data_IF_883960095034
#
_entry.id   IF_883960095034
#
_cell.length_a   1.000
_cell.length_b   1.000
_cell.length_c   1.000
_cell.angle_alpha   90.00
_cell.angle_beta   90.00
_cell.angle_gamma   90.00
#
_symmetry.space_group_name_H-M   'P 1'
#
loop_
_entity.id
_entity.type
_entity.pdbx_description
1 polymer ?
#
# COMPACT_ATOMS: atom_id res chain seq x y z
N UNK A 1 -33.53 -47.23 -32.63
CA UNK A 1 -34.64 -46.53 -33.56
C UNK A 1 -34.33 -46.04 -34.47
N UNK A 2 -33.46 -45.14 -35.11
CA UNK A 2 -32.78 -44.73 -36.24
C UNK A 2 -32.33 -45.85 -37.33
N UNK A 3 -31.39 -46.89 -37.03
CA UNK A 3 -31.66 -48.31 -38.05
C UNK A 3 -32.88 -48.36 -38.63
N UNK A 4 -34.24 -48.55 -37.52
CA UNK A 4 -35.60 -49.11 -37.88
C UNK A 4 -36.33 -48.19 -38.82
N UNK A 5 -35.99 -46.81 -39.00
CA UNK A 5 -36.18 -46.11 -39.77
C UNK A 5 -35.36 -46.28 -41.35
N UNK A 6 -34.13 -46.34 -41.33
CA UNK A 6 -34.33 -46.76 -42.73
C UNK A 6 -34.17 -47.66 -43.22
N UNK A 7 -34.11 -48.63 -42.28
CA UNK A 7 -35.06 -50.42 -42.89
C UNK A 7 -36.09 -50.22 -44.07
N UNK A 8 -37.39 -48.80 -43.41
CA UNK A 8 -38.33 -49.25 -43.88
C UNK A 8 -38.43 -47.80 -45.14
N UNK A 9 -37.49 -47.63 -45.53
CA UNK A 9 -37.91 -46.35 -46.38
C UNK A 9 -38.48 -46.81 -47.90
N UNK A 10 -37.95 -47.53 -48.15
CA UNK A 10 -38.31 -48.86 -49.21
C UNK A 10 -40.29 -48.94 -49.51
N UNK A 11 -40.90 -48.97 -48.42
CA UNK A 11 -42.24 -49.00 -48.22
C UNK A 11 -43.23 -48.09 -48.09
N UNK A 12 -42.99 -47.02 -48.05
CA UNK A 12 -43.74 -45.81 -48.10
C UNK A 12 -43.15 -44.66 -48.10
N UNK A 13 -43.86 -43.91 -49.47
CA UNK A 13 -43.30 -42.42 -49.91
C UNK A 13 -43.04 -41.33 -48.73
N UNK A 14 -44.23 -41.57 -47.91
CA UNK A 14 -44.40 -40.85 -46.88
C UNK A 14 -43.53 -40.73 -45.59
N UNK A 15 -41.99 -40.99 -45.61
CA UNK A 15 -40.74 -41.11 -45.06
C UNK A 15 -40.23 -40.27 -45.77
N UNK A 16 -40.25 -39.75 -47.03
CA UNK A 16 -39.69 -38.21 -47.43
C UNK A 16 -39.56 -37.34 -46.55
N UNK A 17 -41.27 -36.32 -46.03
CA UNK A 17 -41.77 -36.08 -45.15
C UNK A 17 -40.68 -35.86 -43.81
N UNK A 18 -40.23 -36.99 -42.74
CA UNK A 18 -39.94 -37.56 -41.78
C UNK A 18 -38.69 -37.16 -41.97
N UNK A 19 -37.63 -37.22 -43.42
CA UNK A 19 -36.18 -36.87 -43.79
C UNK A 19 -36.20 -35.09 -43.43
N UNK A 20 -37.03 -34.05 -43.58
CA UNK A 20 -37.34 -33.20 -43.88
C UNK A 20 -37.56 -32.57 -42.43
N UNK A 21 -38.23 -33.49 -41.42
CA UNK A 21 -38.27 -33.20 -40.30
C UNK A 21 -36.43 -33.32 -39.52
N UNK A 22 -36.42 -34.58 -39.53
CA UNK A 22 -34.82 -34.62 -39.08
C UNK A 22 -33.68 -33.37 -39.87
N UNK A 23 -34.05 -33.31 -40.92
CA UNK A 23 -32.81 -32.23 -41.76
C UNK A 23 -33.21 -31.01 -40.84
N UNK A 24 -34.01 -30.26 -40.67
CA UNK A 24 -34.78 -29.61 -39.82
C UNK A 24 -33.91 -29.63 -38.29
N UNK A 25 -34.33 -30.93 -37.71
CA UNK A 25 -33.47 -31.04 -36.11
C UNK A 25 -32.01 -30.80 -36.33
N UNK A 26 -31.77 -31.47 -37.29
CA UNK A 26 -30.39 -31.37 -37.72
C UNK A 26 -29.50 -29.99 -37.53
N UNK A 27 -30.23 -29.43 -38.01
CA UNK A 27 -29.99 -27.71 -38.71
C UNK A 27 -30.27 -27.07 -37.02
N UNK A 28 -30.73 -26.99 -36.43
CA UNK A 28 -31.41 -27.19 -34.96
C UNK A 28 -30.72 -27.16 -34.37
N UNK A 29 -30.03 -28.77 -33.95
CA UNK A 29 -28.79 -29.30 -33.41
C UNK A 29 -27.55 -28.55 -33.42
N UNK A 30 -27.23 -28.28 -34.83
CA UNK A 30 -25.58 -27.19 -35.58
C UNK A 30 -25.46 -26.09 -34.65
N UNK A 31 -26.88 -25.09 -34.78
CA UNK A 31 -27.52 -23.74 -34.06
C UNK A 31 -26.73 -23.73 -32.39
N UNK A 32 -27.40 -24.84 -32.25
CA UNK A 32 -27.02 -24.67 -30.37
C UNK A 32 -25.55 -25.51 -30.21
N UNK A 33 -25.23 -25.97 -31.23
CA UNK A 33 -23.61 -26.50 -30.94
C UNK A 33 -22.47 -25.29 -31.36
N UNK A 34 -23.36 -24.46 -32.22
CA UNK A 34 -22.03 -23.34 -32.41
C UNK A 34 -22.08 -22.23 -31.07
N UNK A 35 -23.54 -22.05 -30.72
CA UNK A 35 -24.06 -21.25 -29.71
C UNK A 35 -22.90 -21.79 -28.41
N UNK A 36 -23.39 -22.87 -28.12
CA UNK A 36 -22.02 -23.59 -26.81
C UNK A 36 -20.55 -23.42 -27.12
N UNK A 37 -20.42 -23.93 -28.60
CA UNK A 37 -18.66 -23.52 -28.81
C UNK A 37 -18.15 -22.30 -28.40
N UNK A 38 -19.31 -20.99 -28.78
CA UNK A 38 -18.78 -19.65 -28.61
C UNK A 38 -18.68 -19.39 -27.19
N UNK A 39 -19.68 -19.97 -25.90
CA UNK A 39 -19.68 -19.77 -24.91
C UNK A 39 -18.51 -20.77 -24.34
N UNK A 40 -17.76 -22.09 -24.67
CA UNK A 40 -16.78 -22.14 -24.08
C UNK A 40 -15.84 -21.20 -24.32
N UNK A 41 -15.35 -21.33 -25.91
CA UNK A 41 -14.47 -19.78 -25.96
C UNK A 41 -14.14 -18.44 -25.32
N UNK A 42 -15.69 -17.93 -25.06
CA UNK A 42 -16.03 -16.91 -24.16
C UNK A 42 -15.55 -17.13 -22.90
N UNK A 43 -15.41 -18.49 -22.34
CA UNK A 43 -15.40 -18.83 -20.81
C UNK A 43 -13.57 -19.54 -20.69
N UNK A 44 -13.02 -19.75 -21.72
CA UNK A 44 -12.07 -19.97 -21.91
C UNK A 44 -11.01 -18.89 -21.75
N UNK A 45 -11.42 -17.74 -22.52
CA UNK A 45 -11.16 -16.37 -22.47
C UNK A 45 -11.01 -15.62 -21.30
N UNK A 46 -12.22 -15.80 -20.50
CA UNK A 46 -12.33 -15.46 -19.17
C UNK A 46 -11.55 -16.55 -18.11
N UNK A 47 -11.04 -17.39 -18.27
CA UNK A 47 -10.19 -18.46 -17.38
C UNK A 47 -8.73 -17.86 -18.00
N UNK A 48 -8.03 -17.66 -18.76
CA UNK A 48 -7.29 -16.92 -19.38
C UNK A 48 -6.78 -16.09 -18.63
N UNK A 49 -7.63 -14.77 -18.51
CA UNK A 49 -7.70 -13.56 -17.73
C UNK A 49 -7.27 -13.84 -16.31
N UNK A 50 -7.94 -14.58 -15.54
CA UNK A 50 -7.97 -14.99 -14.60
C UNK A 50 -6.52 -15.92 -13.86
N UNK A 51 -5.84 -16.15 -14.62
CA UNK A 51 -4.55 -17.08 -14.60
C UNK A 51 -3.50 -16.20 -14.62
N UNK A 52 -3.86 -14.96 -15.42
CA UNK A 52 -3.02 -13.72 -15.27
C UNK A 52 -2.83 -12.89 -13.81
N UNK A 53 -3.79 -12.96 -12.94
CA UNK A 53 -3.49 -12.28 -11.31
C UNK A 53 -2.82 -13.31 -10.59
N UNK A 54 -2.07 -12.49 -10.17
CA UNK A 54 -1.05 -12.70 -8.71
C UNK A 54 -1.75 -13.58 -8.02
N UNK A 55 -1.41 -14.53 -7.47
CA UNK A 55 -2.27 -15.02 -5.96
C UNK A 55 -2.32 -14.15 -4.95
N UNK A 56 -3.45 -14.28 -4.60
CA UNK A 56 -3.90 -13.06 -3.20
C UNK A 56 -2.83 -13.01 -2.31
N UNK A 57 -1.92 -13.97 -2.22
CA UNK A 57 -1.20 -13.92 -0.79
C UNK A 57 -0.32 -12.94 -1.39
N UNK A 58 0.57 -12.79 -2.64
CA UNK A 58 1.60 -11.88 -3.17
C UNK A 58 1.22 -10.88 -3.07
N UNK A 59 -0.85 -10.23 -3.88
CA UNK A 59 -1.21 -9.04 -3.89
C UNK A 59 -1.18 -8.81 -2.50
N UNK A 60 -1.83 -9.05 -1.69
CA UNK A 60 -1.74 -9.22 -0.13
C UNK A 60 -0.63 -8.95 1.13
N UNK A 61 0.58 -9.13 0.30
CA UNK A 61 1.65 -9.03 1.04
C UNK A 61 2.66 -7.29 1.31
N UNK A 62 2.60 -6.66 2.11
CA UNK A 62 3.21 -5.53 2.07
C UNK A 62 4.02 -5.46 3.17
N UNK A 63 4.91 -4.31 3.38
CA UNK A 63 5.84 -4.28 4.68
C UNK A 63 5.31 -4.10 5.98
N UNK A 64 3.95 -3.45 5.55
CA UNK A 64 3.38 -2.77 6.52
C UNK A 64 2.71 -3.63 7.45
N UNK A 65 2.51 -5.02 6.80
CA UNK A 65 1.81 -6.02 7.67
C UNK A 65 2.41 -6.88 8.94
N UNK A 66 1.74 -6.79 9.52
CA UNK A 66 2.37 -7.58 10.83
C UNK A 66 1.99 -9.05 10.24
N UNK A 67 1.19 -9.75 9.38
CA UNK A 67 1.84 -10.98 8.94
C UNK A 67 1.50 -10.76 7.54
N UNK A 68 2.90 -10.72 7.08
CA UNK A 68 3.12 -10.83 5.25
C UNK A 68 2.32 -11.23 4.90
N UNK A 69 1.48 -11.42 3.92
CA UNK A 69 0.68 -12.06 2.81
C UNK A 69 -1.22 -12.98 3.73
N UNK A 70 -1.11 -12.44 4.87
CA UNK A 70 -2.32 -12.52 5.49
C UNK A 70 -2.30 -13.37 6.09
N UNK A 71 -3.81 -13.74 6.68
CA UNK A 71 -4.40 -15.21 7.18
C UNK A 71 -4.98 -16.25 6.44
N UNK A 72 -4.59 -15.90 5.08
CA UNK A 72 -5.12 -17.04 4.25
C UNK A 72 -6.80 -16.75 3.36
N UNK A 73 -7.22 -17.23 2.47
CA UNK A 73 -8.35 -16.52 1.96
C UNK A 73 -9.37 -18.18 1.50
N UNK A 74 -10.70 -18.51 1.35
CA UNK A 74 -11.18 -19.33 1.08
C UNK A 74 -10.57 -20.67 2.41
N UNK A 75 -10.07 -21.88 1.54
CA UNK A 75 -9.85 -23.01 2.42
C UNK A 75 -8.94 -22.97 3.11
N UNK A 76 -8.04 -21.66 2.97
CA UNK A 76 -6.95 -21.87 3.13
C UNK A 76 -7.26 -20.43 4.83
N UNK A 77 -8.02 -20.02 4.58
CA UNK A 77 -8.67 -19.24 5.72
C UNK A 77 -8.00 -19.64 7.09
N UNK A 78 -7.06 -19.30 8.58
CA UNK A 78 -6.67 -19.79 9.23
C UNK A 78 -5.95 -18.85 10.28
N UNK A 79 -6.67 -18.84 11.27
CA UNK A 79 -6.01 -18.02 12.68
C UNK A 79 -4.57 -18.37 13.20
N UNK A 80 -4.09 -20.02 12.56
CA UNK A 80 -2.72 -20.51 13.13
C UNK A 80 -1.66 -19.33 12.16
N UNK A 81 -2.24 -19.37 11.11
CA UNK A 81 -1.30 -18.37 9.63
C UNK A 81 -1.19 -16.76 11.15
N UNK A 82 -1.73 -16.53 12.20
CA UNK A 82 -1.17 -15.23 12.64
C UNK A 82 -0.71 -16.45 14.09
N UNK A 83 -0.93 -16.98 14.78
CA UNK A 83 -1.02 -17.51 16.17
C UNK A 83 1.02 -18.22 15.58
N UNK A 84 1.38 -18.22 14.76
CA UNK A 84 2.25 -19.17 14.74
C UNK A 84 3.63 -17.84 14.69
N UNK A 85 3.39 -16.91 14.01
CA UNK A 85 4.13 -15.50 13.88
C UNK A 85 4.05 -14.85 15.20
N UNK A 86 3.06 -14.93 15.91
CA UNK A 86 2.62 -14.80 17.20
C UNK A 86 3.99 -15.21 18.24
N UNK A 87 3.74 -16.77 18.45
CA UNK A 87 4.49 -17.56 19.43
C UNK A 87 6.17 -17.40 19.49
N UNK A 88 6.34 -17.19 17.91
CA UNK A 88 7.80 -17.11 17.52
C UNK A 88 7.97 -15.85 17.75
N UNK A 89 7.08 -14.78 18.21
CA UNK A 89 7.79 -13.55 17.88
C UNK A 89 8.31 -13.06 16.86
N UNK A 90 7.63 -13.63 15.79
CA UNK A 90 8.38 -12.78 14.56
C UNK A 90 8.09 -10.97 14.35
N UNK A 91 9.17 -10.18 13.96
CA UNK A 91 8.93 -9.11 13.69
C UNK A 91 8.39 -8.58 15.06
N UNK A 92 8.26 -9.13 16.40
CA UNK A 92 8.21 -8.63 17.85
C UNK A 92 6.39 -8.47 17.43
N UNK A 93 5.63 -9.24 16.67
CA UNK A 93 4.39 -8.94 16.74
C UNK A 93 3.93 -9.61 18.41
N UNK A 94 4.34 -10.43 19.25
CA UNK A 94 3.88 -11.14 20.32
C UNK A 94 4.35 -10.16 21.38
N UNK A 95 5.24 -9.09 21.24
CA UNK A 95 5.79 -7.84 22.32
C UNK A 95 4.34 -6.52 21.88
N UNK A 96 3.74 -6.23 20.90
CA UNK A 96 3.06 -5.43 20.18
C UNK A 96 1.67 -5.58 20.60
N UNK A 97 1.49 -7.09 20.72
CA UNK A 97 0.00 -7.22 21.25
C UNK A 97 -0.28 -7.55 22.77
N UNK A 98 0.90 -8.07 23.47
CA UNK A 98 1.24 -7.87 24.93
C UNK A 98 1.07 -6.10 25.20
N UNK A 99 2.24 -5.38 24.52
CA UNK A 99 2.09 -3.80 24.92
C UNK A 99 0.22 -3.16 24.94
N UNK A 100 -0.32 -3.96 23.57
CA UNK A 100 -1.81 -3.19 23.66
C UNK A 100 -2.65 -4.26 24.86
N UNK A 101 -1.96 -5.03 25.76
CA UNK A 101 -2.84 -5.90 26.73
C UNK A 101 -3.88 -6.85 26.21
N UNK A 102 -3.92 -7.37 24.61
CA UNK A 102 -4.81 -8.59 24.58
C UNK A 102 -3.40 -9.72 24.35
N UNK A 103 -4.21 -10.47 25.18
CA UNK A 103 -3.65 -11.83 25.52
C UNK A 103 -3.76 -12.88 24.42
N UNK A 104 -2.63 -13.56 24.37
CA UNK A 104 -2.72 -15.38 23.12
C UNK A 104 -4.07 -15.66 23.55
N UNK A 105 -4.70 -16.31 24.39
CA UNK A 105 -5.77 -16.36 24.96
C UNK A 105 -7.21 -15.60 24.48
N UNK A 106 -7.05 -14.40 24.54
CA UNK A 106 -8.09 -13.85 23.73
C UNK A 106 -7.96 -13.85 21.92
N UNK A 107 -6.45 -13.93 21.50
CA UNK A 107 -6.48 -13.41 20.57
C UNK A 107 -7.02 -15.96 19.85
N UNK A 108 -7.04 -16.04 20.64
CA UNK A 108 -7.24 -17.99 20.14
C UNK A 108 -8.92 -17.88 20.38
N UNK A 109 -9.50 -16.75 21.01
CA UNK A 109 -10.79 -16.78 21.14
C UNK A 109 -11.47 -16.09 20.02
N UNK A 110 -11.00 -15.38 19.69
CA UNK A 110 -11.33 -14.85 18.38
C UNK A 110 -12.58 -15.25 17.45
N UNK A 111 -13.44 -15.23 16.81
CA UNK A 111 -14.66 -15.01 15.47
C UNK A 111 -14.28 -15.01 14.40
N UNK A 112 -14.24 -15.58 13.69
CA UNK A 112 -13.93 -14.94 11.65
C UNK A 112 -15.13 -14.72 11.83
N UNK A 113 -15.25 -13.18 11.26
CA UNK A 113 -16.34 -12.21 10.52
C UNK A 113 -16.07 -11.47 10.17
N UNK A 114 -16.89 -10.13 9.84
CA UNK A 114 -16.43 -8.63 9.29
C UNK A 114 -16.69 -7.43 9.89
N UNK A 115 -16.20 -6.11 10.42
CA UNK A 115 -16.78 -5.41 10.62
C UNK A 115 -16.49 -4.17 9.84
N UNK A 116 -17.43 -2.95 10.23
CA UNK A 116 -17.40 -1.83 9.54
C UNK A 116 -15.89 -0.77 9.54
N UNK A 117 -15.69 0.12 8.96
CA UNK A 117 -14.23 0.54 9.58
C UNK A 117 -14.72 1.35 10.70
N UNK A 118 -15.72 2.54 10.63
CA UNK A 118 -16.02 3.33 11.27
C UNK A 118 -15.15 3.99 12.01
N UNK A 119 -14.96 4.29 13.41
CA UNK A 119 -14.08 4.54 14.23
C UNK A 119 -12.91 4.07 14.79
N UNK A 120 -12.22 2.82 14.09
CA UNK A 120 -11.24 1.80 14.35
C UNK A 120 -9.65 2.15 13.85
N UNK A 121 -8.88 2.12 14.07
CA UNK A 121 -7.69 2.33 14.26
C UNK A 121 -6.88 1.16 13.76
N UNK A 122 -6.56 0.88 12.26
CA UNK A 122 -5.29 0.13 12.08
C UNK A 122 -4.08 0.05 11.91
N UNK A 123 -3.37 -0.99 12.49
CA UNK A 123 -2.17 -0.91 13.32
C UNK A 123 -1.31 -1.59 12.33
N UNK A 124 0.11 -0.46 11.94
CA UNK A 124 1.21 -1.25 10.95
C UNK A 124 2.34 -1.33 11.25
N UNK A 125 3.41 -1.37 10.77
CA UNK A 125 4.71 -1.14 10.99
C UNK A 125 5.42 -0.54 10.32
N UNK A 126 4.87 0.17 8.96
CA UNK A 126 5.31 1.42 8.15
C UNK A 126 4.58 2.93 8.38
N UNK A 127 4.70 3.72 8.80
CA UNK A 127 4.36 5.53 8.79
C UNK A 127 3.38 5.35 7.16
N UNK A 128 2.01 5.74 6.76
CA UNK A 128 1.27 6.72 5.98
C UNK A 128 0.72 7.55 5.58
N UNK A 129 0.54 7.74 7.03
CA UNK A 129 -0.28 9.35 7.29
C UNK A 129 0.50 10.34 8.15
N UNK A 130 0.75 11.33 8.22
CA UNK A 130 1.02 12.08 8.91
C UNK A 130 0.33 12.56 10.23
N UNK A 131 1.06 12.70 11.72
CA UNK A 131 0.34 12.70 12.67
C UNK A 131 -1.41 13.87 12.74
N UNK A 132 -0.54 15.22 11.85
CA UNK A 132 -2.03 15.70 11.77
C UNK A 132 -3.66 14.91 11.52
N UNK A 133 -2.94 14.05 9.96
CA UNK A 133 -3.83 13.42 9.67
C UNK A 133 -4.32 12.28 10.70
N UNK A 134 -4.24 12.21 11.98
CA UNK A 134 -4.84 11.39 12.75
C UNK A 134 -3.78 10.20 13.35
N UNK A 135 -2.88 9.62 12.09
CA UNK A 135 -1.59 8.75 12.75
C UNK A 135 -1.14 9.17 13.90
N UNK A 136 -0.83 8.12 14.77
CA UNK A 136 -0.20 7.96 15.76
C UNK A 136 0.79 6.76 15.67
N UNK A 137 2.03 7.55 16.19
CA UNK A 137 3.27 6.70 16.24
C UNK A 137 3.48 6.22 17.87
N UNK A 138 3.44 4.49 18.20
CA UNK A 138 3.72 3.83 19.14
C UNK A 138 4.73 3.22 19.09
N UNK A 139 5.65 3.57 20.32
CA UNK A 139 6.82 2.44 20.43
C UNK A 139 7.04 1.63 21.69
N UNK A 140 6.68 0.43 21.12
CA UNK A 140 6.67 -0.65 22.01
C UNK A 140 7.59 -1.08 22.80
N UNK A 141 7.56 -0.87 24.31
CA UNK A 141 8.26 -1.11 25.12
C UNK A 141 8.35 -2.15 25.53
N UNK A 142 9.79 -2.98 25.55
CA UNK A 142 9.92 -3.99 26.69
C UNK A 142 10.06 -4.28 27.93
N UNK A 143 10.03 -5.20 28.94
CA UNK A 143 10.11 -5.15 30.39
C UNK A 143 11.06 -4.59 30.90
N UNK A 144 12.07 -4.03 30.33
CA UNK A 144 13.26 -2.84 30.20
C UNK A 144 12.77 -1.62 30.15
N UNK A 145 11.68 -1.00 29.87
CA UNK A 145 11.36 -0.27 29.40
C UNK A 145 11.86 0.45 28.19
N UNK A 146 12.41 -0.13 27.26
CA UNK A 146 13.74 0.33 26.17
C UNK A 146 12.47 0.01 25.12
N UNK A 147 12.22 0.90 23.80
CA UNK A 147 11.77 0.79 22.70
C UNK A 147 12.48 -0.44 21.60
N UNK A 148 11.41 -1.28 21.32
CA UNK A 148 11.76 -2.17 21.01
C UNK A 148 11.35 -2.63 19.62
N UNK A 149 9.87 -1.80 19.27
CA UNK A 149 9.88 -1.77 18.01
C UNK A 149 8.81 -0.54 18.08
N UNK A 150 8.63 0.20 16.71
CA UNK A 150 7.67 1.52 16.10
C UNK A 150 6.35 0.73 15.47
N UNK A 151 5.50 0.94 15.88
CA UNK A 151 4.10 0.71 14.76
C UNK A 151 3.53 2.14 14.85
N UNK A 152 1.98 2.13 13.97
CA UNK A 152 1.70 3.32 13.75
C UNK A 152 0.24 2.81 13.90
N UNK A 153 -0.68 2.95 14.25
CA UNK A 153 -2.48 3.53 14.84
C UNK A 153 -2.74 4.55 13.99
N UNK A 154 -3.88 4.43 12.80
CA UNK A 154 -4.49 4.73 11.86
C UNK A 154 -5.83 4.91 11.70
N UNK A 155 -6.70 5.89 11.63
CA UNK A 155 -7.78 5.60 11.47
C UNK A 155 -7.82 5.02 9.93
N UNK A 156 -9.02 3.70 9.93
CA UNK A 156 -9.22 3.24 9.07
C UNK A 156 -9.60 3.95 8.03
N UNK A 157 -10.40 5.12 8.09
CA UNK A 157 -11.16 6.03 6.89
C UNK A 157 -10.12 6.81 6.19
N UNK A 158 -8.66 6.68 6.44
CA UNK A 158 -7.84 7.57 5.42
C UNK A 158 -7.55 6.32 4.63
N UNK A 159 -7.93 5.25 4.62
CA UNK A 159 -7.58 4.13 3.46
C UNK A 159 -8.61 4.10 2.11
N UNK A 160 -9.98 5.19 2.58
CA UNK A 160 -10.91 5.15 1.54
C UNK A 160 -11.80 4.46 2.02
N UNK A 161 -11.80 3.55 3.11
CA UNK A 161 -13.26 2.82 3.54
C UNK A 161 -14.24 3.35 4.09
N UNK A 162 -15.12 3.24 4.04
CA UNK A 162 -16.25 3.96 4.23
C UNK A 162 -17.58 3.08 4.85
N UNK A 163 -18.54 3.75 5.23
CA UNK A 163 -19.30 3.07 6.62
C UNK A 163 -20.25 2.09 5.64
N UNK A 164 -20.15 1.91 4.87
CA UNK A 164 -20.53 -0.11 3.82
C UNK A 164 -19.25 -0.71 3.33
N UNK A 165 -18.18 -0.01 3.64
CA UNK A 165 -17.04 -1.14 3.47
C UNK A 165 -17.50 -2.52 4.68
N UNK A 166 -16.70 -3.82 4.30
CA UNK A 166 -16.62 -4.57 5.01
C UNK A 166 -15.38 -5.20 4.72
N UNK A 167 -14.28 -5.27 6.51
CA UNK A 167 -13.43 -5.99 6.19
C UNK A 167 -13.40 -7.05 7.19
N UNK A 168 -12.77 -8.32 6.73
CA UNK A 168 -13.22 -9.29 7.04
C UNK A 168 -11.77 -9.71 7.83
N UNK A 169 -12.13 -10.60 8.94
CA UNK A 169 -10.72 -11.17 9.80
C UNK A 169 -11.17 -11.96 10.82
N UNK A 170 -10.53 -11.64 12.14
CA UNK A 170 -10.64 -12.61 13.58
C UNK A 170 -11.07 -11.32 14.81
N UNK A 171 -12.52 -10.99 14.95
CA UNK A 171 -12.92 -10.47 15.78
C UNK A 171 -12.78 -11.24 17.10
N UNK A 172 -12.66 -10.16 18.30
CA UNK A 172 -12.45 -10.94 19.50
C UNK A 172 -12.50 -9.93 20.93
N UNK A 173 -12.64 -10.05 22.31
CA UNK A 173 -12.67 -8.88 22.96
C UNK A 173 -11.49 -9.05 23.79
N UNK A 174 -10.75 -7.98 24.15
CA UNK A 174 -10.10 -8.09 25.16
C UNK A 174 -10.46 -7.41 26.80
N UNK A 175 -10.16 -7.93 28.07
CA UNK A 175 -10.24 -7.12 29.43
C UNK A 175 -9.72 -5.82 29.20
N UNK A 176 -8.45 -5.61 28.31
CA UNK A 176 -7.81 -4.45 28.92
C UNK A 176 -8.05 -3.48 27.35
N UNK A 177 -8.09 -4.06 26.16
CA UNK A 177 -7.87 -2.89 24.87
C UNK A 177 -9.42 -3.00 24.83
N UNK A 178 -10.39 -3.91 25.50
CA UNK A 178 -11.97 -4.40 24.98
C UNK A 178 -12.33 -4.46 23.28
N UNK A 179 -12.84 -4.29 23.06
CA UNK A 179 -13.29 -4.97 21.39
C UNK A 179 -11.87 -4.37 20.46
N UNK A 180 -11.42 -5.73 19.91
CA UNK A 180 -9.79 -5.73 18.83
C UNK A 180 -10.33 -6.36 17.66
N UNK A 181 -9.60 -6.81 16.59
CA UNK A 181 -9.84 -7.65 15.86
C UNK A 181 -8.48 -7.57 15.19
N UNK A 182 -8.23 -8.59 14.04
CA UNK A 182 -7.16 -9.12 13.24
C UNK A 182 -7.20 -9.38 11.96
N UNK A 183 -6.62 -7.95 10.95
CA UNK A 183 -7.20 -8.40 9.49
C UNK A 183 -7.15 -9.59 8.81
N UNK A 184 -7.80 -10.15 8.35
CA UNK A 184 -7.24 -11.11 7.22
C UNK A 184 -6.34 -11.22 5.88
N UNK A 185 -6.32 -9.84 4.92
CA UNK A 185 -5.33 -9.27 4.40
C UNK A 185 -4.01 -9.67 5.02
N UNK A 186 -3.82 -8.98 6.16
CA UNK A 186 -2.37 -8.34 6.38
C UNK A 186 -2.12 -8.95 7.78
N UNK A 187 -3.18 -9.34 8.77
CA UNK A 187 -2.92 -9.93 10.21
C UNK A 187 -2.83 -8.48 10.90
N UNK A 188 -2.79 -7.26 10.32
CA UNK A 188 -3.10 -6.12 11.37
C UNK A 188 -4.30 -6.19 12.21
N UNK A 189 -3.09 -5.28 13.64
CA UNK A 189 -4.51 -5.36 14.71
C UNK A 189 -5.23 -4.07 14.34
N UNK A 190 -6.41 -4.39 14.67
CA UNK A 190 -7.70 -3.01 14.75
C UNK A 190 -7.75 -3.24 16.16
N UNK A 191 -8.09 -1.41 16.56
CA UNK A 191 -8.54 -1.16 17.67
C UNK A 191 -9.74 -0.16 17.84
N UNK A 192 -10.08 0.00 18.61
CA UNK A 192 -10.91 1.54 18.72
C UNK A 192 -9.96 2.46 19.85
N UNK A 193 -8.83 2.05 19.97
CA UNK A 193 -7.81 3.24 20.81
C UNK A 193 -6.95 2.96 20.91
N UNK A 194 -5.79 3.53 21.28
CA UNK A 194 -4.70 3.28 21.81
C UNK A 194 -4.19 3.14 22.87
N UNK A 195 -3.30 2.35 23.65
CA UNK A 195 -3.67 2.17 24.86
C UNK A 195 -2.47 3.93 25.40
N UNK A 196 -3.34 4.77 26.40
CA UNK A 196 -2.11 5.78 27.40
C UNK A 196 -0.43 4.86 27.17
N UNK A 197 0.14 5.74 27.14
CA UNK A 197 1.52 5.76 27.88
C UNK A 197 1.13 5.60 29.65
N UNK A 198 2.27 4.70 30.16
CA UNK A 198 2.02 4.98 31.56
C UNK A 198 1.97 6.37 31.67
N UNK A 199 1.39 7.01 32.81
CA UNK A 199 1.51 8.07 33.21
C UNK A 199 2.94 8.82 33.66
N UNK A 200 3.84 10.01 33.38
CA UNK A 200 5.33 10.04 33.75
C UNK A 200 4.89 9.83 35.21
N UNK A 201 6.62 9.09 35.79
CA UNK A 201 5.98 8.98 37.26
C UNK A 201 6.19 10.77 38.11
N UNK A 202 5.00 10.77 39.05
CA UNK A 202 5.14 11.90 39.52
C UNK A 202 6.00 12.56 40.56
N UNK A 203 6.65 13.32 39.90
CA UNK A 203 7.89 13.97 40.37
C UNK A 203 7.37 14.33 41.77
N UNK A 204 8.27 13.15 42.85
CA UNK A 204 7.75 13.37 44.02
C UNK A 204 8.88 14.53 44.88
N UNK A 205 8.29 15.75 44.60
CA UNK A 205 8.94 16.57 45.35
C UNK A 205 9.19 16.48 46.91
N UNK A 206 10.45 15.86 47.43
CA UNK A 206 10.67 15.54 48.66
C UNK A 206 10.05 16.74 49.41
N UNK A 207 8.92 16.79 50.41
CA UNK A 207 8.66 17.58 51.70
C UNK A 207 9.61 18.45 52.21
N UNK A 208 9.59 19.71 51.82
CA UNK A 208 10.30 20.66 52.42
C UNK A 208 10.69 20.57 53.80
N UNK A 209 11.70 20.23 54.36
CA UNK A 209 11.87 19.75 55.90
C UNK A 209 11.75 21.28 56.17
N UNK A 210 10.58 21.38 57.26
CA UNK A 210 10.62 22.22 57.74
C UNK A 210 11.34 22.36 59.33
N UNK A 211 12.76 23.30 59.03
CA UNK A 211 13.35 23.32 60.38
C UNK A 211 12.72 24.04 61.30
N UNK A 212 12.13 23.80 62.27
CA UNK A 212 11.13 24.21 63.23
C UNK A 212 12.75 24.82 63.91
N UNK A 213 13.23 26.29 64.29
CA UNK A 213 14.04 26.74 64.84
C UNK A 213 13.23 27.46 66.22
N UNK A 214 13.66 27.35 66.98
CA UNK A 214 12.90 27.46 68.47
C UNK A 214 13.32 29.20 68.71
N UNK A 215 12.72 30.04 69.41
CA UNK A 215 12.64 31.30 69.46
C UNK A 215 13.59 31.54 69.82
N UNK A 216 14.40 32.39 69.40
CA UNK A 216 15.29 33.34 70.51
C UNK A 216 14.90 34.33 71.53
N UNK A 217 15.13 34.70 72.97
CA UNK A 217 14.57 35.77 73.85
C UNK A 217 15.33 37.02 73.16
N UNK A 218 14.45 38.06 73.61
CA UNK A 218 14.54 39.34 73.18
C UNK A 218 15.21 39.86 74.14
N UNK A 219 16.59 40.71 74.05
CA UNK A 219 17.20 42.04 74.24
C UNK A 219 17.40 42.70 73.39
N UNK A 220 16.83 44.41 73.28
CA UNK A 220 17.12 45.62 72.38
C UNK A 220 18.44 46.26 72.03
N UNK A 221 18.19 47.17 71.41
CA UNK A 221 18.44 47.11 70.37
C UNK A 221 19.51 48.33 69.48
N UNK A 222 19.85 49.27 68.60
CA UNK A 222 19.87 49.11 67.13
C UNK A 222 20.90 48.77 66.26
N UNK A 223 21.37 48.53 65.37
CA UNK A 223 22.05 49.07 64.10
C UNK A 223 21.56 48.30 63.64
N UNK A 224 21.15 49.75 61.65
CA UNK A 224 21.03 49.88 60.79
C UNK A 224 21.62 48.06 59.78
N UNK A 225 20.70 47.31 59.61
CA UNK A 225 21.41 46.32 58.83
C UNK A 225 20.56 46.49 57.30
N UNK A 226 20.95 46.48 56.32
CA UNK A 226 20.92 46.90 54.87
C UNK A 226 20.49 45.58 54.68
N UNK A 227 18.89 44.91 54.85
CA UNK A 227 18.44 43.97 54.85
C UNK A 227 18.52 43.43 52.72
N UNK A 228 19.74 42.95 52.73
CA UNK A 228 19.72 42.48 51.25
C UNK A 228 19.33 41.22 51.19
N UNK A 229 17.53 41.33 50.15
CA UNK A 229 16.96 40.08 50.02
C UNK A 229 17.98 39.29 49.67
N UNK A 230 16.82 37.98 50.11
CA UNK A 230 17.96 36.50 49.98
C UNK A 230 17.59 36.47 48.17
N UNK A 231 18.73 35.87 47.75
CA UNK A 231 18.92 35.59 45.97
C UNK A 231 17.77 34.62 45.88
N UNK A 232 16.93 35.06 44.91
CA UNK A 232 15.69 34.37 44.46
C UNK A 232 16.25 33.34 43.97
N UNK A 233 15.35 31.86 44.32
CA UNK A 233 16.07 31.15 43.44
C UNK A 233 15.46 30.36 42.28
N UNK A 234 16.01 31.29 41.39
CA UNK A 234 15.66 30.81 39.99
C UNK A 234 15.60 29.70 40.06
N UNK A 235 14.42 28.74 39.66
CA UNK A 235 14.17 27.59 39.09
C UNK A 235 14.76 27.77 37.80
N UNK A 236 15.29 26.65 37.18
CA UNK A 236 15.59 26.83 35.74
C UNK A 236 14.36 26.21 35.18
N UNK A 237 14.24 27.10 33.87
CA UNK A 237 13.03 26.80 33.23
C UNK A 237 13.10 25.66 32.61
N UNK A 238 11.84 24.76 32.81
CA UNK A 238 12.42 23.20 32.16
C UNK A 238 12.82 23.08 30.85
N UNK A 239 13.83 21.92 30.82
CA UNK A 239 14.23 21.58 30.12
C UNK A 239 13.18 20.96 28.60
N UNK A 240 12.81 21.70 27.52
CA UNK A 240 11.81 20.94 26.87
C UNK A 240 12.58 20.67 25.19
N UNK A 241 12.62 19.26 25.03
CA UNK A 241 13.10 19.21 24.05
C UNK A 241 11.77 19.48 22.84
N UNK A 242 11.87 20.10 21.98
CA UNK A 242 10.40 19.77 20.82
C UNK A 242 10.68 20.33 19.64
N UNK A 243 11.20 18.88 18.75
CA UNK A 243 10.99 18.70 17.48
C UNK A 243 10.25 18.80 16.43
N UNK A 244 10.10 19.96 15.30
CA UNK A 244 9.50 19.91 14.39
C UNK A 244 9.73 19.59 13.08
N UNK A 245 9.15 18.55 12.60
CA UNK A 245 9.67 18.00 11.23
C UNK A 245 8.85 18.59 10.20
N UNK A 246 9.09 18.67 9.21
CA UNK A 246 8.57 19.29 8.03
C UNK A 246 9.40 18.81 6.52
N UNK A 247 8.44 18.18 5.37
CA UNK A 247 8.95 18.37 4.20
C UNK A 247 8.11 18.98 2.95
N UNK A 248 9.53 19.16 1.88
CA UNK A 248 8.47 19.52 0.96
C UNK A 248 8.91 18.61 -0.90
N UNK A 249 8.07 18.68 -1.60
CA UNK A 249 8.78 18.25 -2.84
C UNK A 249 8.54 19.13 -4.20
N UNK A 250 9.60 18.91 -5.06
CA UNK A 250 9.37 20.19 -6.25
C UNK A 250 9.79 18.80 -7.93
N UNK A 251 8.69 19.02 -8.66
CA UNK A 251 9.17 18.34 -9.89
C UNK A 251 10.46 19.05 -10.59
N UNK A 252 11.92 19.00 -11.22
CA UNK A 252 12.60 19.27 -11.55
C UNK A 252 12.40 19.12 -12.95
N UNK A 253 11.46 18.00 -13.56
CA UNK A 253 11.74 17.90 -14.79
C UNK A 253 10.22 18.58 -15.62
N UNK A 254 9.52 19.58 -14.95
CA UNK A 254 8.44 20.27 -15.37
C UNK A 254 8.23 21.98 -14.74
N UNK A 255 7.99 22.72 -15.89
CA UNK A 255 8.07 23.93 -15.82
C UNK A 255 6.59 25.09 -14.90
N UNK A 256 6.52 26.11 -14.54
CA UNK A 256 5.06 26.50 -14.09
C UNK A 256 4.54 27.26 -14.75
N UNK A 257 3.23 27.12 -15.13
CA UNK A 257 2.21 27.47 -16.11
C UNK A 257 2.06 28.97 -15.67
N UNK A 258 2.39 29.68 -14.63
CA UNK A 258 2.41 30.71 -14.46
C UNK A 258 2.71 32.50 -14.97
N UNK A 259 3.77 32.23 -16.17
CA UNK A 259 4.07 32.85 -16.73
C UNK A 259 3.79 32.99 -18.52
N UNK A 260 2.40 32.26 -18.63
CA UNK A 260 2.37 32.70 -20.42
C UNK A 260 1.81 34.03 -20.57
N UNK A 261 1.61 35.13 -19.92
CA UNK A 261 1.15 36.46 -19.86
C UNK A 261 1.85 37.56 -20.07
N UNK A 262 3.38 37.28 -20.08
CA UNK A 262 4.41 38.31 -20.38
C UNK A 262 5.55 38.09 -21.04
N UNK A 263 5.63 37.52 -22.30
CA UNK A 263 6.47 37.35 -23.57
C UNK A 263 5.49 37.30 -24.51
N UNK A 264 4.89 38.59 -24.65
CA UNK A 264 4.99 39.36 -26.57
C UNK A 264 5.69 40.33 -26.36
N UNK A 265 6.81 40.47 -27.13
CA UNK A 265 7.12 41.96 -26.92
C UNK A 265 8.52 42.02 -27.71
N UNK A 266 9.00 42.00 -28.81
CA UNK A 266 10.24 42.26 -29.45
C UNK A 266 10.78 40.85 -29.94
N UNK A 267 10.67 40.94 -31.45
CA UNK A 267 11.61 40.38 -32.42
C UNK A 267 12.20 41.91 -32.94
N UNK A 268 13.11 41.34 -32.96
CA UNK A 268 14.53 42.29 -33.62
C UNK A 268 15.87 41.64 -34.09
N UNK A 269 16.06 40.59 -35.27
CA UNK A 269 17.61 40.65 -36.01
C UNK A 269 18.79 40.82 -35.00
N UNK A 270 20.16 39.82 -35.61
CA UNK A 270 20.74 40.35 -36.33
C UNK A 270 21.38 38.66 -36.59
N UNK A 271 21.66 38.55 -37.86
CA UNK A 271 22.53 37.06 -38.49
C UNK A 271 23.82 37.79 -38.27
N UNK A 272 25.00 36.76 -38.42
CA UNK A 272 26.74 36.62 -38.88
C UNK A 272 26.98 35.17 -38.94
N UNK A 273 27.06 34.94 -39.75
CA UNK A 273 27.65 33.67 -40.74
C UNK A 273 29.23 33.85 -39.93
N UNK A 274 30.47 32.69 -39.90
CA UNK A 274 30.03 30.87 -40.64
C UNK A 274 32.05 30.41 -40.24
N UNK A 275 32.35 29.62 -40.29
CA UNK A 275 33.26 28.88 -40.24
C UNK A 275 33.67 28.67 -39.06
N UNK A 276 34.42 26.90 -39.43
CA UNK A 276 35.18 25.41 -39.65
C UNK A 276 35.92 26.14 -39.19
N UNK A 277 36.74 25.83 -38.32
CA UNK A 277 38.43 24.67 -38.63
C UNK A 277 38.72 23.87 -37.31
N UNK A 278 38.54 22.40 -37.48
CA UNK A 278 39.37 21.66 -36.88
C UNK A 278 40.60 21.25 -36.44
N UNK A 279 41.53 20.97 -35.45
CA UNK A 279 42.52 20.21 -35.26
C UNK A 279 42.39 19.56 -33.61
N UNK A 280 42.28 18.65 -33.41
CA UNK A 280 43.28 17.30 -32.72
C UNK A 280 43.77 17.98 -31.47
N UNK A 281 43.51 17.64 -30.15
CA UNK A 281 43.66 16.33 -29.41
C UNK A 281 44.60 16.98 -28.13
N UNK A 282 44.31 16.33 -26.90
CA UNK A 282 44.82 15.81 -25.62
C UNK A 282 44.47 16.01 -24.86
N UNK A 283 44.47 14.90 -23.34
CA UNK A 283 44.44 14.54 -22.26
C UNK A 283 43.74 15.70 -21.89
N UNK A 284 42.50 15.87 -20.45
CA UNK A 284 42.62 15.88 -18.99
C UNK A 284 41.89 14.97 -18.21
N UNK A 285 42.06 14.16 -17.74
CA UNK A 285 40.14 13.99 -17.02
C UNK A 285 40.84 14.63 -15.52
N UNK A 286 39.65 15.92 -15.27
CA UNK A 286 39.42 16.24 -13.97
C UNK A 286 38.08 16.59 -14.13
N UNK A 287 37.33 16.31 -13.61
CA UNK A 287 36.06 16.62 -12.85
C UNK A 287 35.84 18.07 -12.44
N UNK A 288 34.95 18.78 -13.18
CA UNK A 288 34.94 20.01 -13.01
C UNK A 288 33.20 19.82 -13.55
N UNK A 289 32.19 19.50 -12.45
CA UNK A 289 31.03 20.01 -12.24
C UNK A 289 31.21 22.06 -11.81
N UNK A 290 31.12 22.54 -13.22
CA UNK A 290 31.07 23.49 -13.15
C UNK A 290 29.48 24.02 -13.06
N UNK A 291 28.95 24.30 -12.10
CA UNK A 291 27.44 25.20 -11.87
C UNK A 291 27.52 26.18 -13.38
N UNK A 292 26.23 26.17 -13.52
CA UNK A 292 25.35 27.12 -13.97
C UNK A 292 24.13 26.29 -14.92
N UNK A 293 23.16 26.32 -14.44
CA UNK A 293 21.81 25.81 -15.48
C UNK A 293 20.83 26.89 -14.68
N UNK A 294 21.27 27.89 -14.48
CA UNK A 294 20.41 29.03 -13.96
C UNK A 294 18.68 29.20 -14.56
N UNK A 295 17.98 28.01 -15.22
CA UNK A 295 17.19 28.21 -15.73
C UNK A 295 15.79 26.76 -15.21
N UNK A 296 16.19 25.77 -14.73
CA UNK A 296 15.25 24.68 -14.44
C UNK A 296 13.97 25.52 -13.26
N UNK A 297 12.98 26.54 -14.00
CA UNK A 297 11.95 26.16 -13.10
C UNK A 297 11.16 24.91 -12.69
N UNK A 298 11.20 24.54 -11.75
CA UNK A 298 10.49 23.66 -10.66
C UNK A 298 9.19 24.13 -10.12
N UNK A 299 8.40 22.53 -10.18
CA UNK A 299 6.89 22.97 -9.87
C UNK A 299 7.09 22.17 -8.75
N UNK A 300 6.22 23.02 -7.76
CA UNK A 300 5.70 22.01 -6.85
C UNK A 300 5.36 20.77 -7.34
N UNK A 301 5.48 19.16 -6.58
CA UNK A 301 5.43 18.41 -7.27
C UNK A 301 3.60 17.70 -6.86
N UNK A 302 3.15 18.44 -5.76
CA UNK A 302 1.75 17.99 -5.30
C UNK A 302 0.93 18.47 -6.44
N UNK A 303 0.83 19.28 -7.12
CA UNK A 303 0.25 20.49 -7.59
C UNK A 303 0.21 19.39 -9.50
N UNK A 304 0.92 18.92 -9.66
CA UNK A 304 1.06 18.28 -10.86
C UNK A 304 1.19 16.48 -10.82
N UNK A 305 0.93 15.99 -11.84
CA UNK A 305 0.87 14.66 -12.03
C UNK A 305 2.33 14.37 -12.76
N UNK A 306 2.87 13.59 -11.87
CA UNK A 306 3.78 13.20 -11.79
C UNK A 306 4.14 11.91 -13.24
N UNK A 307 4.88 12.10 -14.09
CA UNK A 307 4.87 11.26 -15.58
C UNK A 307 6.29 10.21 -15.34
N UNK A 308 6.65 9.26 -16.30
CA UNK A 308 7.29 8.38 -16.69
C UNK A 308 9.10 9.61 -16.87
N UNK A 309 10.03 8.75 -16.19
CA UNK A 309 11.41 9.92 -16.28
C UNK A 309 11.41 11.19 -15.52
N UNK A 310 10.02 11.69 -15.04
CA UNK A 310 10.20 13.13 -14.17
C UNK A 310 10.76 12.60 -13.02
N UNK A 311 12.01 13.67 -12.70
CA UNK A 311 12.67 14.03 -11.16
C UNK A 311 12.21 14.61 -10.32
N UNK A 312 11.76 14.19 -9.19
CA UNK A 312 11.61 14.36 -8.32
C UNK A 312 12.30 15.10 -6.72
N UNK A 313 12.41 15.87 -6.11
CA UNK A 313 13.40 16.67 -5.28
C UNK A 313 12.81 16.81 -3.64
N UNK A 314 12.62 15.81 -3.06
CA UNK A 314 12.51 16.20 -1.65
C UNK A 314 13.40 16.82 -0.81
N UNK A 315 12.72 17.55 0.09
CA UNK A 315 13.63 18.37 0.75
C UNK A 315 13.08 18.15 2.39
N UNK A 316 13.64 17.41 3.14
CA UNK A 316 13.25 17.30 4.82
C UNK A 316 13.88 18.16 5.58
N UNK A 317 13.29 18.83 6.66
CA UNK A 317 13.87 19.55 7.58
C UNK A 317 13.36 19.37 8.74
N UNK A 318 14.46 19.36 9.74
CA UNK A 318 14.10 19.55 11.15
C UNK A 318 14.51 20.35 12.02
N UNK A 319 13.54 21.06 12.65
CA UNK A 319 13.95 22.21 13.15
C UNK A 319 13.40 21.86 15.37
N UNK A 320 14.39 22.24 16.14
CA UNK A 320 14.49 22.29 17.57
C UNK A 320 14.02 23.58 18.10
N UNK A 321 12.59 23.58 17.77
CA UNK A 321 12.15 24.67 18.60
C UNK A 321 11.59 24.48 20.11
N UNK A 322 12.17 23.65 20.77
CA UNK A 322 12.62 23.59 21.89
C UNK A 322 13.68 24.37 22.87
N UNK A 323 13.94 24.45 23.99
CA UNK A 323 14.63 25.30 24.61
C UNK A 323 16.50 24.05 25.08
N UNK A 324 15.80 23.09 25.03
CA UNK A 324 17.26 22.38 25.20
C UNK A 324 17.94 21.65 23.71
N UNK A 325 19.42 20.79 24.13
CA UNK A 325 19.95 20.10 22.89
C UNK A 325 19.00 18.99 22.39
N UNK A 326 18.64 18.44 21.44
CA UNK A 326 18.00 17.68 21.36
C UNK A 326 18.90 16.93 19.88
N UNK A 327 18.82 15.21 20.13
CA UNK A 327 19.25 14.45 19.26
C UNK A 327 17.93 14.00 18.50
N UNK A 328 18.29 14.14 17.02
CA UNK A 328 17.15 14.03 15.99
C UNK A 328 17.45 12.86 14.83
N UNK A 329 17.07 11.76 14.51
CA UNK A 329 17.24 11.01 13.80
C UNK A 329 16.71 11.86 12.44
N UNK A 330 17.41 11.41 11.73
CA UNK A 330 16.84 11.56 10.18
C UNK A 330 16.78 10.55 9.25
N UNK A 331 15.25 10.13 8.77
CA UNK A 331 15.12 8.77 8.35
C UNK A 331 14.06 8.85 7.90
N UNK A 332 13.78 8.53 6.37
CA UNK A 332 13.49 8.24 5.57
C UNK A 332 12.43 6.49 4.93
N UNK A 333 11.10 6.01 4.86
CA UNK A 333 10.30 5.05 4.94
C UNK A 333 10.32 5.73 3.49
N UNK A 334 10.53 4.75 1.84
CA UNK A 334 10.46 5.09 0.65
C UNK A 334 9.68 4.21 0.02
N UNK A 335 8.92 3.25 0.78
CA UNK A 335 8.28 1.78 0.49
C UNK A 335 7.43 2.44 -0.89
N UNK A 336 6.85 3.46 -0.67
CA UNK A 336 5.42 3.67 -1.24
C UNK A 336 5.66 4.34 -2.56
N UNK A 337 6.75 5.36 -2.40
CA UNK A 337 7.74 6.04 -3.53
C UNK A 337 8.21 5.74 -4.24
N UNK A 338 9.07 4.19 -4.07
CA UNK A 338 9.68 3.00 -4.98
C UNK A 338 8.85 2.03 -5.34
N UNK A 339 7.49 2.54 -5.47
CA UNK A 339 6.32 1.52 -6.37
C UNK A 339 6.20 1.87 -7.68
N UNK A 340 6.91 3.28 -7.82
CA UNK A 340 7.13 4.16 -8.96
C UNK A 340 8.27 4.70 -9.19
N UNK A 341 9.19 4.93 -8.60
CA UNK A 341 10.31 5.81 -8.58
C UNK A 341 11.52 4.92 -8.58
N UNK A 342 12.67 5.15 -8.94
CA UNK A 342 14.16 4.51 -8.35
C UNK A 342 14.91 5.64 -7.28
N UNK A 343 15.35 5.71 -6.65
CA UNK A 343 16.22 6.40 -6.23
C UNK A 343 17.59 6.86 -6.89
N UNK A 344 17.93 7.81 -7.19
CA UNK A 344 18.49 8.49 -7.60
C UNK A 344 19.74 9.34 -7.23
N UNK A 345 19.62 10.02 -6.17
CA UNK A 345 20.50 10.38 -5.34
C UNK A 345 19.76 10.22 -3.58
N UNK A 346 20.39 9.82 -2.81
CA UNK A 346 20.04 9.85 -1.24
C UNK A 346 21.07 10.88 -0.67
N UNK A 347 21.37 12.10 -1.11
CA UNK A 347 21.83 12.88 -0.25
C UNK A 347 22.80 12.86 0.80
N UNK A 348 23.68 11.70 0.37
CA UNK A 348 24.63 11.45 1.69
C UNK A 348 24.21 10.60 3.13
N UNK A 349 22.58 10.17 2.29
CA UNK A 349 21.91 9.15 3.46
C UNK A 349 22.34 7.74 2.98
N UNK A 350 22.02 6.42 4.02
CA UNK A 350 22.61 5.47 3.60
C UNK A 350 21.47 4.55 3.23
N UNK A 351 20.78 4.06 1.99
CA UNK A 351 19.71 3.03 1.94
C UNK A 351 19.77 1.56 2.27
N UNK A 352 18.98 1.09 2.83
CA UNK A 352 18.63 0.06 3.20
C UNK A 352 17.63 -0.43 2.23
N UNK A 353 17.75 -1.05 0.81
CA UNK A 353 16.53 -1.82 0.43
C UNK A 353 15.85 -2.76 1.23
N UNK A 354 16.40 -3.79 2.13
CA UNK A 354 15.02 -4.76 3.44
C UNK A 354 14.27 -3.73 3.93
N UNK A 355 14.31 -2.92 3.86
CA UNK A 355 14.02 -2.24 5.03
C UNK A 355 12.87 -0.87 3.76
N UNK A 356 13.53 -0.47 2.85
CA UNK A 356 13.33 0.46 2.56
C UNK A 356 13.19 1.72 2.98
N UNK A 357 14.15 2.09 3.39
CA UNK A 357 14.65 3.14 4.26
C UNK A 357 15.78 3.95 4.20
N UNK A 358 15.95 5.21 4.01
CA UNK A 358 16.87 5.84 3.84
C UNK A 358 17.42 6.72 5.03
N UNK A 359 18.41 6.65 5.28
CA UNK A 359 19.10 7.28 7.02
C UNK A 359 20.32 8.15 7.19
N UNK A 360 20.24 9.28 7.69
CA UNK A 360 21.03 9.72 7.94
C UNK A 360 21.42 9.45 9.80
N UNK A 361 23.06 10.15 9.80
CA UNK A 361 23.58 10.13 10.80
C UNK A 361 22.77 10.77 12.08
N UNK A 362 22.75 10.47 13.17
CA UNK A 362 21.87 11.42 13.90
C UNK A 362 22.50 12.68 14.11
N UNK A 363 21.45 13.87 14.39
CA UNK A 363 22.21 14.79 14.74
C UNK A 363 21.51 15.90 16.05
N UNK A 364 22.39 16.29 16.54
CA UNK A 364 22.24 17.32 17.74
C UNK A 364 22.20 18.53 17.44
N UNK A 365 20.75 19.15 17.49
CA UNK A 365 20.27 20.47 17.59
C UNK A 365 19.79 21.11 18.79
N UNK A 366 20.68 22.27 18.20
CA UNK A 366 20.73 23.31 19.41
C UNK A 366 19.17 24.10 19.52
N UNK A 367 18.88 24.76 21.04
CA UNK A 367 17.90 25.34 20.27
C UNK A 367 17.99 25.94 19.71
N UNK A 368 16.56 25.95 18.66
CA UNK A 368 16.56 27.24 17.17
C UNK A 368 17.01 26.22 15.92
N UNK A 369 17.95 25.62 16.24
CA UNK A 369 18.58 25.03 15.72
C UNK A 369 18.26 24.16 14.37
N UNK A 370 18.38 23.94 13.53
CA UNK A 370 17.64 22.99 12.00
C UNK A 370 18.63 22.53 11.13
N UNK A 371 18.43 21.40 10.80
CA UNK A 371 18.98 20.63 9.79
C UNK A 371 18.00 19.89 8.63
N UNK A 372 18.49 20.05 7.50
CA UNK A 372 18.25 20.16 6.54
C UNK A 372 18.90 18.76 5.56
N UNK A 373 18.21 18.07 4.73
CA UNK A 373 18.49 16.48 3.43
C UNK A 373 17.55 16.89 2.44
N UNK A 374 18.33 16.49 1.52
CA UNK A 374 17.55 16.52 -0.12
C UNK A 374 17.86 15.23 -0.42
N UNK A 375 16.51 14.09 -0.99
CA UNK A 375 17.48 13.09 -2.01
C UNK A 375 16.35 13.69 -3.04
N UNK A 376 16.82 12.92 -4.32
CA UNK A 376 16.07 12.58 -5.44
C UNK A 376 15.63 11.29 -6.01
N UNK A 377 14.51 11.00 -6.49
CA UNK A 377 13.72 10.10 -6.98
C UNK A 377 13.41 10.24 -8.45
N UNK A 378 13.47 9.43 -9.11
CA UNK A 378 13.01 9.37 -10.92
C UNK A 378 12.03 8.46 -10.68
N UNK A 379 11.06 8.98 -11.22
CA UNK A 379 9.96 8.06 -11.91
C UNK A 379 10.22 6.66 -13.13
N UNK A 380 9.91 5.80 -13.16
CA UNK A 380 10.49 4.81 -13.92
C UNK A 380 9.90 5.39 -14.98
N UNK A 381 10.35 4.89 -16.15
CA UNK A 381 10.06 5.15 -17.52
C UNK A 381 8.72 4.48 -18.08
N UNK A 382 8.74 3.44 -17.28
CA UNK A 382 7.23 2.28 -17.40
C UNK A 382 6.58 2.37 -16.07
N UNK A 383 5.68 2.38 -16.18
CA UNK A 383 5.10 2.50 -14.91
C UNK A 383 4.42 1.39 -14.55
N UNK A 384 4.64 0.73 -13.19
CA UNK A 384 3.80 -0.62 -13.33
C UNK A 384 2.61 -0.63 -12.99
N UNK A 385 2.16 -1.86 -13.70
CA UNK A 385 0.32 -2.03 -13.75
C UNK A 385 0.12 -3.03 -12.61
N UNK A 386 0.89 -2.74 -11.68
CA UNK A 386 1.22 -3.95 -11.03
C UNK A 386 -0.49 -3.73 -10.07
N UNK A 387 -1.45 -4.49 -9.41
CA UNK A 387 -2.33 -4.54 -8.55
C UNK A 387 -2.43 -3.70 -7.82
N UNK A 388 -3.56 -3.27 -7.48
CA UNK A 388 -3.05 -2.27 -6.05
C UNK A 388 -3.56 -3.41 -4.70
N UNK A 389 -2.37 -2.76 -3.58
CA UNK A 389 -2.73 -3.62 -2.26
C UNK A 389 -3.86 -4.29 -2.05
N UNK A 390 -4.10 -5.75 -1.26
CA UNK A 390 -5.01 -5.86 -1.19
C UNK A 390 -5.17 -5.73 0.91
N UNK A 391 -3.67 -6.15 1.19
CA UNK A 391 -3.62 -5.68 2.52
C UNK A 391 -3.16 -4.49 2.74
N UNK A 392 -2.91 -3.31 2.18
CA UNK A 392 -2.32 -1.76 2.00
C UNK A 392 -2.77 -1.46 0.77
N UNK A 393 -4.08 -0.49 0.97
CA UNK A 393 -4.89 0.11 -0.47
C UNK A 393 -3.97 1.83 -0.27
N UNK A 394 -2.83 1.77 0.13
CA UNK A 394 -2.00 3.16 -0.45
C UNK A 394 -1.47 2.57 -1.19
N UNK A 395 -1.14 0.58 -1.29
CA UNK A 395 0.26 0.26 -2.17
C UNK A 395 -0.62 0.20 -4.02
N UNK A 396 0.47 0.39 -4.84
CA UNK A 396 0.65 0.49 -6.05
C UNK A 396 -1.03 1.79 -6.41
N UNK A 397 -1.65 2.63 -5.52
CA UNK A 397 -3.00 3.13 -5.78
C UNK A 397 -2.50 4.33 -7.09
N UNK A 398 -1.10 4.45 -7.39
CA UNK A 398 -0.96 5.49 -8.42
C UNK A 398 -0.56 7.15 -7.53
N UNK A 399 -0.02 7.23 -6.64
CA UNK A 399 -0.03 7.76 -5.72
C UNK A 399 1.10 7.94 -4.71
N UNK A 400 2.22 8.76 -5.07
CA UNK A 400 3.01 8.05 -3.95
C UNK A 400 3.41 9.23 -2.87
N UNK A 401 3.13 8.40 -1.64
CA UNK A 401 2.92 9.16 -0.04
C UNK A 401 4.37 9.28 0.30
N UNK A 402 4.62 10.08 1.22
CA UNK A 402 6.04 9.89 1.92
C UNK A 402 5.65 10.95 2.77
N UNK A 403 6.31 10.67 4.42
CA UNK A 403 6.00 11.22 5.61
C UNK A 403 7.03 11.68 5.92
N UNK A 404 7.11 12.72 6.79
CA UNK A 404 8.60 13.28 7.59
C UNK A 404 7.63 14.56 8.31
N UNK A 405 6.93 14.11 9.58
CA UNK A 405 6.26 15.08 10.22
C UNK A 405 4.93 15.29 9.75
N UNK A 406 4.54 16.29 8.34
CA UNK A 406 4.06 16.48 7.24
C UNK A 406 4.09 15.16 6.22
N UNK A 407 2.75 15.04 5.73
CA UNK A 407 2.86 14.03 4.58
C UNK A 407 2.84 14.78 2.84
N UNK A 408 3.87 14.23 1.99
CA UNK A 408 3.80 14.83 0.91
C UNK A 408 2.89 13.77 -0.09
N UNK A 409 1.93 14.35 -1.01
CA UNK A 409 1.51 13.19 -2.14
C UNK A 409 1.22 13.56 -3.33
N UNK A 410 1.66 12.75 -4.16
CA UNK A 410 2.64 13.19 -5.44
C UNK A 410 1.50 12.01 -6.43
N UNK A 411 0.27 12.48 -7.17
CA UNK A 411 -0.11 12.01 -8.20
C UNK A 411 1.18 11.25 -9.39
N UNK A 412 0.46 10.48 -10.23
CA UNK A 412 1.42 9.84 -11.09
C UNK A 412 0.02 9.02 -12.23
N UNK A 413 0.93 9.40 -12.91
CA UNK A 413 0.05 8.85 -14.22
C UNK A 413 0.50 7.49 -15.10
N UNK A 414 -0.91 6.59 -13.95
CA UNK A 414 -0.70 5.33 -14.43
C UNK A 414 -1.23 4.60 -15.85
N UNK A 415 -1.22 3.79 -16.60
CA UNK A 415 -2.11 3.25 -17.32
C UNK A 415 -3.52 2.76 -17.66
N UNK A 416 -4.00 3.35 -18.39
CA UNK A 416 -5.78 2.82 -18.11
C UNK A 416 -6.01 0.75 -17.87
N UNK A 417 -5.29 0.24 -18.00
CA UNK A 417 -5.62 -0.96 -17.43
C UNK A 417 -5.99 -1.09 -16.02
N UNK A 418 -5.04 -0.42 -15.19
CA UNK A 418 -5.42 -0.21 -13.77
C UNK A 418 -6.41 0.55 -13.20
N UNK A 419 -6.78 1.38 -14.21
CA UNK A 419 -8.05 1.87 -13.77
C UNK A 419 -9.41 1.00 -14.41
N UNK A 420 -9.18 0.08 -14.60
CA UNK A 420 -10.36 -1.07 -14.93
C UNK A 420 -10.51 -2.19 -14.23
N UNK A 421 -9.15 -2.24 -13.33
CA UNK A 421 -9.31 -3.30 -12.15
C UNK A 421 -10.42 -2.48 -10.76
N UNK A 422 -10.23 -1.27 -10.49
CA UNK A 422 -11.43 -0.26 -9.77
C UNK A 422 -13.24 -0.81 -10.11
N UNK A 423 -12.76 -0.71 -11.30
CA UNK A 423 -14.48 -1.37 -11.64
C UNK A 423 -14.49 -2.78 -11.54
N UNK A 424 -13.46 -3.83 -11.72
CA UNK A 424 -13.69 -5.24 -11.42
C UNK A 424 -13.99 -5.72 -10.44
N UNK A 425 -13.86 -5.01 -9.47
CA UNK A 425 -13.95 -5.37 -8.29
C UNK A 425 -15.39 -5.73 -7.47
N UNK A 426 -16.09 -6.32 -8.35
CA UNK A 426 -17.81 -6.76 -8.10
C UNK A 426 -17.47 -8.10 -9.47
N UNK A 427 -16.73 -8.55 -9.89
CA UNK A 427 -16.43 -10.08 -10.45
C UNK A 427 -16.31 -10.72 -9.35
N UNK A 428 -16.66 -12.05 -9.12
CA UNK A 428 -16.71 -12.98 -7.81
C UNK A 428 -15.01 -13.41 -8.42
N UNK A 429 -14.76 -13.47 -7.57
CA UNK A 429 -13.24 -13.44 -6.67
C UNK A 429 -12.92 -14.94 -6.81
N UNK A 430 -12.52 -15.96 -7.86
CA UNK A 430 -12.59 -17.14 -8.00
C UNK A 430 -11.34 -17.41 -7.21
N UNK A 431 -11.15 -18.08 -5.87
CA UNK A 431 -9.47 -19.09 -5.84
C UNK A 431 -9.22 -20.05 -6.97
N UNK A 432 -8.08 -20.79 -7.26
CA UNK A 432 -7.09 -21.62 -7.32
C UNK A 432 -8.21 -22.92 -7.43
N UNK A 433 -8.75 -23.31 -6.42
CA UNK A 433 -9.68 -24.35 -6.46
C UNK A 433 -11.19 -24.07 -7.02
N UNK A 434 -11.74 -23.18 -6.86
CA UNK A 434 -13.24 -22.33 -7.80
C UNK A 434 -12.67 -22.61 -9.63
N UNK A 435 -11.53 -22.06 -9.75
CA UNK A 435 -11.15 -22.12 -11.20
C UNK A 435 -11.01 -23.03 -11.71
N UNK A 436 -10.04 -24.29 -10.86
CA UNK A 436 -10.57 -25.80 -11.44
C UNK A 436 -11.78 -26.08 -11.09
N UNK A 437 -12.68 -25.76 -10.74
CA UNK A 437 -13.69 -26.51 -10.75
C UNK A 437 -14.57 -26.30 -11.82
N UNK A 438 -14.53 -24.94 -12.09
CA UNK A 438 -14.90 -23.97 -13.48
C UNK A 438 -14.42 -24.72 -14.27
N UNK A 439 -13.19 -24.93 -14.79
CA UNK A 439 -12.91 -25.55 -15.58
C UNK A 439 -12.94 -27.32 -15.91
N UNK A 440 -13.48 -27.76 -14.52
CA UNK A 440 -14.13 -29.31 -15.05
C UNK A 440 -15.03 -29.36 -15.44
N UNK A 441 -16.09 -27.99 -14.68
CA UNK A 441 -17.69 -28.05 -15.67
C UNK A 441 -17.45 -27.66 -17.16
N UNK A 442 -16.74 -26.76 -17.59
CA UNK A 442 -16.39 -26.34 -18.86
C UNK A 442 -15.90 -27.46 -19.75
N UNK A 443 -14.98 -28.12 -19.41
CA UNK A 443 -14.59 -29.10 -20.16
C UNK A 443 -15.18 -30.38 -20.27
N UNK A 444 -16.47 -30.43 -18.95
CA UNK A 444 -17.63 -31.69 -19.24
C UNK A 444 -18.38 -31.17 -20.25
N UNK A 445 -18.61 -29.50 -20.32
CA UNK A 445 -19.56 -29.26 -21.65
C UNK A 445 -18.89 -29.48 -22.76
N UNK A 446 -17.88 -28.89 -23.25
CA UNK A 446 -16.97 -29.43 -24.47
C UNK A 446 -17.01 -30.68 -24.86
N UNK A 447 -16.39 -31.67 -23.88
CA UNK A 447 -16.80 -33.43 -24.21
C UNK A 447 -17.88 -33.52 -24.36
N UNK A 448 -18.75 -33.25 -23.73
CA UNK A 448 -20.20 -33.52 -24.11
C UNK A 448 -20.81 -33.32 -25.31
N UNK A 449 -20.46 -31.68 -25.53
CA UNK A 449 -20.62 -31.62 -26.93
C UNK A 449 -19.46 -32.06 -28.51
N UNK A 450 -18.72 -32.47 -27.72
CA UNK A 450 -17.46 -33.21 -28.76
C UNK A 450 -18.08 -34.50 -29.01
N UNK A 451 -18.40 -35.49 -27.92
CA UNK A 451 -19.22 -36.55 -27.89
C UNK A 451 -20.28 -36.48 -28.54
N UNK A 452 -21.44 -35.78 -28.75
CA UNK A 452 -22.22 -35.43 -29.42
C UNK A 452 -22.53 -35.44 -30.88
N UNK A 453 -21.05 -34.25 -31.28
CA UNK A 453 -20.84 -34.19 -32.58
C UNK A 453 -20.06 -35.01 -33.07
N UNK A 454 -19.71 -36.45 -32.75
CA UNK A 454 -19.24 -37.63 -33.13
C UNK A 454 -20.13 -38.69 -33.83
N UNK A 455 -21.28 -37.94 -32.81
CA UNK A 455 -22.65 -39.24 -33.09
C UNK A 455 -23.04 -39.09 -33.76
N UNK A 456 -23.34 -37.58 -34.19
CA UNK A 456 -24.12 -37.68 -35.36
C UNK A 456 -23.19 -37.20 -36.52
N UNK A 457 -22.02 -36.95 -36.76
CA UNK A 457 -21.26 -37.30 -37.60
C UNK A 457 -21.65 -38.95 -38.46
N UNK A 458 -21.29 -40.13 -37.16
CA UNK A 458 -21.65 -41.43 -37.48
C UNK A 458 -22.64 -41.65 -38.18
N UNK A 459 -24.39 -41.11 -37.40
CA UNK A 459 -25.26 -41.13 -37.91
C UNK A 459 -25.53 -40.86 -39.88
N UNK A 460 -25.14 -39.13 -39.73
CA UNK A 460 -24.94 -38.81 -41.40
C UNK A 460 -24.08 -39.67 -42.13
N UNK A 461 -23.05 -40.43 -41.69
CA UNK A 461 -22.38 -41.29 -42.40
C UNK A 461 -22.89 -42.36 -42.61
N UNK A 462 -24.00 -43.04 -41.57
CA UNK A 462 -24.70 -44.26 -41.98
C UNK A 462 -26.04 -43.98 -43.29
N UNK A 463 -26.27 -42.72 -42.76
CA UNK A 463 -27.55 -42.50 -43.60
C UNK A 463 -26.73 -42.12 -45.53
N UNK A 464 -25.36 -41.59 -45.61
CA UNK A 464 -25.43 -41.66 -46.78
C UNK A 464 -24.19 -42.54 -47.84
N UNK A 465 -24.06 -43.54 -46.32
CA UNK A 465 -23.76 -44.96 -46.93
C UNK A 465 -25.55 -45.84 -46.86
N UNK A 466 -26.11 -45.85 -46.48
CA UNK A 466 -27.73 -46.33 -46.90
C UNK A 466 -28.23 -46.07 -48.44
N UNK A 467 -27.91 -44.88 -48.36
CA UNK A 467 -28.52 -43.99 -49.55
C UNK A 467 -27.69 -44.28 -50.83
N UNK A 468 -25.91 -44.14 -50.90
CA UNK A 468 -25.85 -44.61 -52.13
C UNK A 468 -25.28 -46.05 -52.23
N UNK A 469 -25.42 -47.12 -51.27
CA UNK A 469 -25.43 -48.31 -51.80
C UNK A 469 -26.14 -49.11 -52.20
N UNK A 470 -27.43 -48.80 -52.80
CA UNK A 470 -28.41 -48.71 -53.43
C UNK A 470 -29.18 -49.93 -52.40
N UNK A 471 -29.30 -50.00 -51.57
CA UNK A 471 -29.92 -50.79 -50.34
C UNK A 471 -30.78 -50.19 -49.93
N UNK A 472 -31.58 -49.56 -50.74
CA UNK A 472 -33.27 -48.76 -50.51
C UNK A 472 -33.99 -50.30 -50.76
#
# INVERSE_FOLDING_TARGET
MFRKIISNITFSPALVGQLGFYAKRLRKEEATRRLGLIFVVLALIVQALAVFQPPESANASNQNDFVSGGLGYGANKSLNNFLAPYDANSKNLRDVMNYTGITRQEIASTKYTYWAPGKTLSWGYQSRFSAAQGEKTVKVTGASGKAIVTVYARPMTLYGYNSTSKIYGWVGHSQKMGWFAIMQACGNLVTTKVPQPPAPPKVVVPPRKVVVVPPPKVVVPPRKVVVVPPPEVVVPPPTIEKIIQSKSAVNLSRVSSDDSSRRSGDDSSSRVSSDDSSRRSVDDSSSRVSSDDSSRRSVDATTVIAKGNDQIKYTITARNAGNALATVKLEEQLADVLEYSRLTDNGGGTFNESTTTLVWPDVELPPGGEATRIFVVRILADIPATAQGISDPSSYNCIMTNVFGNAVTINVSCDTPKVVEQVVSELPKTGPSENIAFAGVELAIAAYFYARTRQVKKEVRLIRRSLNTGTI
#
